data_IF_984412043671
#
_entry.id   IF_984412043671
#
_cell.length_a   1.000
_cell.length_b   1.000
_cell.length_c   1.000
_cell.angle_alpha   90.00
_cell.angle_beta   90.00
_cell.angle_gamma   90.00
#
_symmetry.space_group_name_H-M   'P 1'
#
loop_
_entity.id
_entity.type
_entity.pdbx_description
1 polymer ?
#
# COMPACT_ATOMS: atom_id res chain seq x y z
N UNK A 1 4.60 -7.93 -49.67
CA UNK A 1 3.90 -6.96 -48.99
C UNK A 1 3.83 -7.32 -47.62
N UNK A 2 3.94 -6.06 -46.87
CA UNK A 2 4.43 -6.88 -45.54
C UNK A 2 3.05 -6.78 -44.75
N UNK A 3 2.39 -7.87 -43.81
CA UNK A 3 1.49 -7.53 -43.46
C UNK A 3 1.49 -6.81 -42.06
N UNK A 4 0.72 -5.87 -41.56
CA UNK A 4 0.09 -5.32 -40.59
C UNK A 4 -0.21 -6.24 -39.44
N UNK A 5 0.92 -5.99 -38.42
CA UNK A 5 0.83 -6.77 -37.41
C UNK A 5 -0.09 -6.09 -36.64
N UNK A 6 -1.30 -7.00 -36.15
CA UNK A 6 -2.02 -6.29 -35.14
C UNK A 6 -1.77 -5.91 -34.12
N UNK A 7 -2.32 -4.76 -33.41
CA UNK A 7 -2.04 -4.32 -32.39
C UNK A 7 -2.07 -5.13 -31.37
N UNK A 8 -0.99 -5.92 -30.82
CA UNK A 8 -0.91 -6.47 -29.44
C UNK A 8 -1.73 -5.82 -28.40
N UNK A 9 -2.89 -6.31 -28.32
CA UNK A 9 -3.78 -5.93 -26.91
C UNK A 9 -2.88 -6.48 -25.81
N UNK A 10 -1.97 -5.64 -25.61
CA UNK A 10 -1.22 -6.35 -24.20
C UNK A 10 -1.80 -5.91 -22.87
N UNK A 11 -2.16 -6.24 -22.59
CA UNK A 11 -2.49 -5.91 -20.75
C UNK A 11 -1.44 -5.30 -20.58
N UNK A 12 -1.32 -4.40 -19.75
CA UNK A 12 -0.19 -3.88 -19.38
C UNK A 12 0.50 -5.32 -18.36
N UNK A 13 1.90 -6.17 -18.74
CA UNK A 13 2.10 -6.56 -17.71
C UNK A 13 2.02 -5.83 -16.07
N UNK A 14 1.87 -6.63 -14.74
CA UNK A 14 1.76 -5.98 -14.03
C UNK A 14 3.45 -4.78 -13.29
N UNK A 15 4.18 -5.51 -14.07
CA UNK A 15 5.80 -4.64 -13.93
C UNK A 15 5.76 -3.08 -14.04
N UNK A 16 4.77 -3.15 -15.85
CA UNK A 16 5.17 -1.85 -16.96
C UNK A 16 4.58 -0.61 -16.29
N UNK A 17 5.34 0.50 -15.81
CA UNK A 17 4.86 2.29 -15.66
C UNK A 17 4.41 2.06 -14.13
N UNK A 18 5.00 0.40 -13.23
CA UNK A 18 4.72 0.52 -11.90
C UNK A 18 5.99 0.92 -11.20
N UNK A 19 5.58 1.78 -9.98
CA UNK A 19 7.18 2.37 -9.22
C UNK A 19 7.43 1.21 -8.77
N UNK A 20 8.90 1.36 -8.70
CA UNK A 20 9.97 -0.22 -8.18
C UNK A 20 10.38 0.13 -6.66
N UNK A 21 9.73 0.90 -5.72
CA UNK A 21 10.31 1.25 -4.98
C UNK A 21 9.36 2.18 -4.10
N UNK A 22 9.17 2.21 -2.88
CA UNK A 22 8.47 3.30 -2.29
C UNK A 22 9.07 4.49 -2.56
N UNK A 23 10.13 4.69 -2.39
CA UNK A 23 10.95 5.86 -2.81
C UNK A 23 10.46 6.96 -4.63
N UNK A 24 10.66 5.55 -5.28
CA UNK A 24 10.32 5.82 -6.79
C UNK A 24 8.57 6.18 -6.53
N UNK A 25 7.84 5.47 -5.78
CA UNK A 25 6.08 5.40 -5.75
C UNK A 25 6.54 7.36 -5.46
N UNK A 26 7.01 7.73 -4.32
CA UNK A 26 6.84 8.95 -3.75
C UNK A 26 7.62 10.43 -5.09
N UNK A 27 8.72 9.63 -5.82
CA UNK A 27 8.93 10.64 -6.85
C UNK A 27 7.59 11.22 -7.38
N UNK A 28 6.72 10.05 -7.99
CA UNK A 28 5.57 10.40 -8.47
C UNK A 28 4.46 10.79 -8.22
N UNK A 29 3.90 11.32 -6.86
CA UNK A 29 2.91 12.18 -6.08
C UNK A 29 3.42 13.25 -6.15
N UNK A 30 2.61 14.06 -6.65
CA UNK A 30 1.98 15.08 -6.92
C UNK A 30 2.72 16.38 -5.31
N UNK A 31 2.91 17.51 -5.27
CA UNK A 31 2.69 18.11 -4.18
C UNK A 31 1.18 17.61 -2.82
N UNK A 32 0.28 17.46 -3.30
CA UNK A 32 -0.90 17.41 -2.34
C UNK A 32 -0.78 16.20 -1.30
N UNK A 33 -0.25 15.07 -2.57
CA UNK A 33 -0.36 13.49 -2.33
C UNK A 33 0.69 13.79 -1.43
N UNK A 34 2.24 14.46 -1.39
CA UNK A 34 2.89 14.00 -0.30
C UNK A 34 2.92 15.27 0.65
N UNK A 35 2.16 16.42 0.47
CA UNK A 35 1.74 17.03 1.47
C UNK A 35 0.75 16.46 2.71
N UNK A 36 -0.06 15.29 2.13
CA UNK A 36 -1.26 14.55 2.85
C UNK A 36 -0.45 13.59 3.58
N UNK A 37 0.55 12.94 3.04
CA UNK A 37 1.62 11.89 3.56
C UNK A 37 2.43 12.47 4.84
N UNK A 38 3.00 14.23 4.63
CA UNK A 38 3.80 14.02 5.78
C UNK A 38 2.56 14.82 7.02
N UNK A 39 1.31 15.13 6.78
CA UNK A 39 0.22 15.72 7.18
C UNK A 39 -0.36 14.85 8.42
N UNK A 40 -0.22 13.24 7.71
CA UNK A 40 -0.42 12.01 8.29
C UNK A 40 0.57 11.26 9.31
N UNK A 41 1.65 11.80 8.96
CA UNK A 41 3.13 11.35 9.61
C UNK A 41 3.88 12.07 9.50
N UNK A 42 3.79 12.81 10.87
CA UNK A 42 4.75 14.38 10.94
C UNK A 42 5.84 13.52 11.33
N UNK A 43 6.01 12.49 11.90
CA UNK A 43 7.40 11.81 12.41
C UNK A 43 8.10 11.90 11.52
N UNK A 44 7.79 11.97 10.41
CA UNK A 44 9.14 11.82 8.68
C UNK A 44 9.35 13.00 8.71
N UNK A 45 9.01 13.75 9.33
CA UNK A 45 9.86 16.03 9.29
C UNK A 45 10.71 16.27 10.27
N UNK A 46 10.91 15.33 11.22
CA UNK A 46 11.64 15.49 12.60
C UNK A 46 12.59 14.10 12.93
N UNK A 47 14.25 14.11 12.53
CA UNK A 47 14.52 15.59 11.56
C UNK A 47 14.19 15.59 10.30
N UNK A 48 13.88 16.68 9.36
CA UNK A 48 13.45 16.63 7.85
C UNK A 48 14.58 16.16 7.08
N UNK A 49 14.23 15.06 6.22
CA UNK A 49 14.97 14.53 5.22
C UNK A 49 15.27 15.05 4.52
N UNK A 50 16.81 14.28 4.14
CA UNK A 50 17.38 15.42 2.95
C UNK A 50 16.81 15.40 1.93
N UNK A 51 15.97 14.02 1.18
CA UNK A 51 15.43 14.19 0.05
C UNK A 51 14.15 13.01 0.33
N UNK A 52 13.89 12.19 -1.09
CA UNK A 52 12.74 11.31 -0.87
C UNK A 52 12.96 10.12 -0.78
N UNK A 53 14.45 9.94 -0.62
CA UNK A 53 14.98 8.38 -0.66
C UNK A 53 14.86 7.90 0.74
N UNK A 54 15.89 9.50 1.42
CA UNK A 54 16.00 9.31 3.15
C UNK A 54 14.23 9.58 3.44
N UNK A 55 13.48 10.03 2.97
CA UNK A 55 11.96 10.37 3.51
C UNK A 55 11.61 8.58 3.58
N UNK A 56 11.51 8.24 2.11
CA UNK A 56 11.18 6.64 2.10
C UNK A 56 11.82 5.49 3.10
N UNK A 57 13.23 5.95 3.49
CA UNK A 57 13.95 5.11 4.19
C UNK A 57 13.29 5.11 5.70
N UNK A 58 13.15 6.53 6.07
CA UNK A 58 12.41 7.04 7.16
C UNK A 58 11.24 5.98 7.44
N UNK A 59 10.08 6.39 6.69
CA UNK A 59 8.75 5.69 5.90
C UNK A 59 8.39 4.28 6.67
N UNK A 60 9.55 4.02 6.25
CA UNK A 60 9.87 2.03 6.04
C UNK A 60 9.87 1.78 7.39
N UNK A 61 11.05 2.41 7.95
CA UNK A 61 11.93 2.09 9.34
C UNK A 61 10.71 1.30 10.58
N UNK A 62 10.82 0.53 11.69
CA UNK A 62 9.79 -0.29 11.97
C UNK A 62 9.48 0.82 13.06
N UNK A 63 10.41 1.85 14.13
CA UNK A 63 9.36 2.49 14.79
C UNK A 63 8.11 3.80 13.71
N UNK A 64 8.65 4.32 12.63
CA UNK A 64 7.57 5.05 11.92
C UNK A 64 6.27 3.97 11.33
N UNK A 65 6.25 3.12 10.76
CA UNK A 65 5.71 2.26 10.77
C UNK A 65 4.46 1.60 12.00
N UNK A 66 5.12 1.87 12.81
CA UNK A 66 4.26 1.50 14.25
C UNK A 66 3.28 2.45 14.09
N UNK A 67 3.63 3.35 14.77
CA UNK A 67 3.15 5.21 15.18
C UNK A 67 1.87 4.85 13.78
N UNK A 68 2.18 4.95 12.45
CA UNK A 68 1.05 5.01 11.49
C UNK A 68 0.23 4.10 11.43
N UNK A 69 0.52 2.32 12.00
CA UNK A 69 -0.43 1.39 12.45
C UNK A 69 -1.14 1.90 13.41
N UNK A 70 -0.79 2.68 14.57
CA UNK A 70 -1.73 3.44 15.79
C UNK A 70 -2.86 3.62 15.26
N UNK A 71 -3.04 4.67 14.31
CA UNK A 71 -4.04 5.26 13.89
C UNK A 71 -5.44 4.13 12.89
N UNK A 72 -5.12 3.16 12.85
CA UNK A 72 -5.77 2.11 12.13
C UNK A 72 -6.49 1.27 13.03
N UNK A 73 -8.26 0.99 12.72
CA UNK A 73 -9.05 0.59 13.43
C UNK A 73 -8.88 -0.76 13.07
N UNK A 74 -9.46 -1.42 13.76
CA UNK A 74 -9.72 -2.92 13.76
C UNK A 74 -9.91 -3.23 12.71
N UNK A 75 -10.73 -2.99 11.82
CA UNK A 75 -10.73 -3.46 10.37
C UNK A 75 -9.86 -2.90 9.05
N UNK A 76 -9.37 -1.63 9.52
CA UNK A 76 -7.97 -1.13 8.35
C UNK A 76 -6.90 -2.27 8.64
N UNK A 77 -6.71 -2.66 9.70
CA UNK A 77 -5.72 -3.77 10.40
C UNK A 77 -6.13 -4.66 9.31
N UNK A 78 -6.72 -5.20 9.58
CA UNK A 78 -7.54 -6.88 8.84
C UNK A 78 -7.52 -6.76 7.61
N UNK A 79 -7.51 -5.66 6.97
CA UNK A 79 -7.62 -5.47 5.64
C UNK A 79 -5.85 -5.49 5.35
N UNK A 80 -5.23 -4.98 5.99
CA UNK A 80 -3.87 -4.77 5.50
C UNK A 80 -3.16 -6.01 5.91
N UNK A 81 -3.63 -7.06 6.94
CA UNK A 81 -3.13 -8.32 6.95
C UNK A 81 -3.47 -8.88 6.12
N UNK A 82 -4.79 -9.22 5.36
CA UNK A 82 -5.20 -9.78 3.90
C UNK A 82 -4.23 -9.75 3.00
N UNK A 83 -3.58 -8.25 2.76
CA UNK A 83 -3.09 -7.82 2.26
C UNK A 83 -1.09 -8.35 1.80
N UNK A 84 -0.96 -7.99 3.59
CA UNK A 84 0.35 -8.66 3.29
C UNK A 84 0.47 -10.27 3.15
N UNK A 85 -0.84 -10.96 3.18
CA UNK A 85 -0.60 -12.33 2.63
C UNK A 85 -0.46 -12.67 1.39
N UNK A 86 -0.40 -11.94 0.51
CA UNK A 86 -0.27 -11.62 -1.00
C UNK A 86 0.73 -11.67 -1.11
N UNK A 87 1.49 -12.38 -2.14
CA UNK A 87 2.84 -11.70 -2.83
C UNK A 87 2.92 -10.60 -3.86
N UNK A 88 4.03 -9.87 -3.87
CA UNK A 88 3.98 -8.89 -4.53
C UNK A 88 4.35 -9.51 -6.15
N UNK A 89 3.58 -8.57 -7.15
CA UNK A 89 2.70 -7.45 -6.91
C UNK A 89 1.17 -8.09 -5.89
N UNK A 90 0.83 -7.25 -5.50
CA UNK A 90 -0.52 -7.91 -4.94
C UNK A 90 -1.64 -7.31 -5.74
N UNK A 91 -2.70 -8.09 -6.55
CA UNK A 91 -3.68 -7.62 -7.06
C UNK A 91 -4.57 -7.22 -6.21
N UNK A 92 -4.90 -6.22 -6.28
CA UNK A 92 -6.16 -5.09 -5.71
C UNK A 92 -7.58 -6.09 -5.43
N UNK A 93 -7.51 -6.38 -6.34
CA UNK A 93 -9.02 -7.14 -6.78
C UNK A 93 -8.80 -8.29 -5.61
N UNK A 94 -7.97 -9.08 -5.72
CA UNK A 94 -7.77 -10.49 -5.04
C UNK A 94 -7.79 -9.77 -3.59
N UNK A 95 -7.51 -8.83 -3.33
CA UNK A 95 -7.34 -8.48 -1.81
C UNK A 95 -8.51 -7.88 -1.44
N UNK A 96 -9.55 -7.51 -2.35
CA UNK A 96 -10.90 -7.63 -2.19
C UNK A 96 -11.79 -8.97 -1.81
N UNK A 97 -11.60 -9.51 -2.78
CA UNK A 97 -12.07 -10.79 -2.93
C UNK A 97 -12.02 -11.39 -1.71
N UNK A 98 -10.50 -11.81 -0.92
CA UNK A 98 -10.23 -12.66 0.06
C UNK A 98 -10.78 -12.08 1.22
N UNK A 99 -10.97 -10.47 1.29
CA UNK A 99 -12.09 -10.01 2.45
C UNK A 99 -13.53 -10.38 2.40
N UNK A 100 -14.12 -9.72 1.23
CA UNK A 100 -15.32 -10.43 1.14
C UNK A 100 -16.06 -11.29 1.14
N UNK A 101 -15.01 -12.47 1.24
CA UNK A 101 -15.13 -13.82 1.70
C UNK A 101 -15.31 -14.19 2.94
N UNK A 102 -14.50 -13.80 4.00
CA UNK A 102 -13.93 -13.69 5.33
C UNK A 102 -15.02 -13.05 5.55
N UNK A 103 -16.04 -11.56 5.28
CA UNK A 103 -16.77 -10.56 5.62
C UNK A 103 -17.66 -10.32 4.58
N UNK A 104 -18.73 -11.50 4.72
CA UNK A 104 -19.66 -11.02 2.95
C UNK A 104 -20.31 -10.12 3.26
N UNK A 105 -20.80 -9.43 3.93
CA UNK A 105 -21.70 -8.22 4.41
C UNK A 105 -20.72 -6.67 5.17
N UNK A 106 -19.58 -6.59 3.99
CA UNK A 106 -18.64 -5.71 4.02
C UNK A 106 -18.86 -4.71 2.36
N UNK A 107 -19.21 -3.80 2.68
CA UNK A 107 -18.80 -2.90 1.30
C UNK A 107 -17.52 -3.40 0.99
N UNK A 108 -17.62 -3.78 -0.70
CA UNK A 108 -16.38 -3.50 -1.50
C UNK A 108 -15.53 -2.00 -1.30
N UNK A 109 -16.34 -0.96 -1.75
CA UNK A 109 -15.97 0.28 -1.67
C UNK A 109 -15.29 0.55 -0.32
N UNK A 110 -15.61 0.19 0.70
CA UNK A 110 -14.74 0.18 1.90
C UNK A 110 -13.33 -0.17 1.94
N UNK A 111 -13.16 -1.73 1.69
CA UNK A 111 -12.55 -1.78 1.49
C UNK A 111 -10.92 -1.41 0.78
N UNK A 112 -11.72 -0.65 -0.70
CA UNK A 112 -10.60 -0.10 -1.38
C UNK A 112 -10.68 1.43 -1.14
N UNK A 113 -11.58 2.38 -0.12
CA UNK A 113 -10.84 3.09 0.62
C UNK A 113 -9.54 2.96 1.58
N UNK A 114 -9.56 2.12 2.24
CA UNK A 114 -9.03 1.17 3.37
C UNK A 114 -7.40 0.82 2.68
N UNK A 115 -7.17 0.68 1.29
CA UNK A 115 -6.32 0.19 0.38
C UNK A 115 -5.79 2.00 0.19
N UNK A 116 -6.41 2.80 0.04
CA UNK A 116 -6.41 3.73 -0.81
C UNK A 116 -5.51 4.67 0.33
N UNK A 117 -5.91 4.53 1.80
CA UNK A 117 -5.63 4.82 2.56
C UNK A 117 -4.12 4.32 3.56
N UNK A 118 -3.97 2.95 3.01
CA UNK A 118 -2.62 2.48 3.36
C UNK A 118 -1.51 2.64 1.94
N UNK A 119 -2.12 3.41 1.16
CA UNK A 119 -1.38 4.33 0.09
C UNK A 119 -0.87 5.79 0.00
N UNK A 120 -1.76 5.96 0.85
CA UNK A 120 -1.47 7.94 1.22
C UNK A 120 -0.71 7.65 2.46
N UNK A 121 -0.52 6.79 3.45
CA UNK A 121 0.44 6.67 4.24
C UNK A 121 1.53 6.10 4.03
N UNK A 122 1.89 5.48 3.17
CA UNK A 122 3.06 5.23 2.30
C UNK A 122 3.16 3.46 2.69
N UNK A 123 2.21 3.17 3.18
CA UNK A 123 2.49 1.37 3.51
C UNK A 123 2.38 0.75 2.85
N UNK A 124 2.17 1.28 1.57
CA UNK A 124 1.87 0.42 -0.01
C UNK A 124 2.61 1.80 -0.66
N UNK A 125 3.04 1.28 -1.89
CA UNK A 125 3.18 1.59 -3.45
C UNK A 125 3.19 0.77 -4.52
N UNK A 126 2.95 1.28 -5.74
CA UNK A 126 2.31 1.06 -6.70
C UNK A 126 1.07 1.61 -7.13
N UNK A 127 0.75 0.79 -8.34
CA UNK A 127 -0.48 0.93 -8.78
C UNK A 127 -1.86 1.00 -8.55
N UNK A 128 -3.16 1.32 -8.60
CA UNK A 128 -4.17 1.00 -8.01
C UNK A 128 -4.53 -0.26 -8.02
N UNK A 129 -3.92 -0.80 -9.00
CA UNK A 129 -4.66 -2.33 -9.27
C UNK A 129 -3.69 -3.45 -8.87
N UNK A 130 -2.47 -2.64 -8.77
CA UNK A 130 -0.70 -4.27 -8.10
C UNK A 130 -0.20 -3.18 -7.40
N UNK A 131 -0.02 -3.67 -6.23
CA UNK A 131 0.41 -2.40 -4.94
C UNK A 131 1.43 -3.71 -4.19
N UNK A 132 2.00 -3.09 -3.87
CA UNK A 132 3.58 -3.65 -2.99
C UNK A 132 2.93 -3.14 -1.81
N UNK A 133 3.46 -3.71 -0.50
CA UNK A 133 3.31 -3.49 0.88
C UNK A 133 4.78 -3.12 1.66
N UNK A 134 5.02 -2.56 1.59
CA UNK A 134 6.15 -2.08 2.95
C UNK A 134 6.59 -2.98 3.75
N UNK A 135 7.49 -3.75 3.70
CA UNK A 135 7.81 -5.06 4.85
C UNK A 135 8.71 -5.19 5.79
N UNK A 136 8.07 -5.09 6.74
CA UNK A 136 9.01 -4.78 8.50
C UNK A 136 8.45 -5.58 9.19
N UNK A 137 9.02 -6.56 10.31
CA UNK A 137 8.62 -7.20 10.74
C UNK A 137 7.35 -7.07 11.78
N UNK A 138 7.95 -5.93 11.99
CA UNK A 138 6.40 -5.66 13.05
C UNK A 138 5.40 -5.58 12.76
N UNK A 139 5.47 -5.21 11.38
CA UNK A 139 4.18 -5.05 11.23
C UNK A 139 3.70 -6.58 11.07
N UNK A 140 4.08 -7.53 10.23
CA UNK A 140 3.74 -8.69 10.46
C UNK A 140 2.90 -9.59 11.98
N UNK A 141 3.96 -9.35 12.89
CA UNK A 141 3.76 -9.40 14.50
C UNK A 141 2.16 -8.88 14.63
N UNK A 142 2.39 -7.50 14.47
CA UNK A 142 1.49 -6.58 14.78
C UNK A 142 -0.17 -7.09 14.39
N UNK A 143 -0.08 -6.94 12.89
CA UNK A 143 -1.16 -8.00 12.23
C UNK A 143 -1.28 -9.19 12.70
N UNK A 144 -0.79 -10.23 12.69
CA UNK A 144 -0.96 -11.22 13.51
C UNK A 144 -1.78 -11.50 14.70
N UNK A 145 -1.85 -10.38 16.03
CA UNK A 145 -2.14 -10.36 17.09
C UNK A 145 -3.56 -9.58 16.34
N UNK A 146 -3.84 -9.07 15.87
CA UNK A 146 -5.04 -8.15 15.54
C UNK A 146 -5.99 -8.97 14.72
N UNK A 147 -5.40 -10.16 14.54
CA UNK A 147 -6.61 -10.84 13.84
C UNK A 147 -7.23 -11.71 14.80
N UNK A 148 -6.68 -12.31 15.89
CA UNK A 148 -7.22 -13.19 17.43
C UNK A 148 -8.43 -12.38 17.50
N UNK A 149 -8.23 -10.74 17.64
CA UNK A 149 -9.25 -10.28 18.24
C UNK A 149 -10.67 -9.84 17.60
N UNK A 150 -11.04 -9.87 16.27
CA UNK A 150 -12.19 -9.32 15.88
C UNK A 150 -13.14 -10.66 15.27
N UNK A 151 -13.74 -10.70 15.82
CA UNK A 151 -15.20 -11.74 15.81
C UNK A 151 -16.26 -10.87 15.80
#
# INVERSE_FOLDING_TARGET
MSKPTPPETISPEPTQGRPRSLADDLRRRDDRALTQLLRLRPDLLNPVPADLRALAARATGAPSMARALDHFDAFSLAVACVAAQHDDPIVTDDVITAVTEREPHVDPDRITRTLDQLHELGLTWGLPAYIAMVRGCXMSRHLAGSIRGVH
#
